data_IF_824549827851
#
_entry.id   IF_824549827851
#
_cell.length_a   1.000
_cell.length_b   1.000
_cell.length_c   1.000
_cell.angle_alpha   90.00
_cell.angle_beta   90.00
_cell.angle_gamma   90.00
#
_symmetry.space_group_name_H-M   'P 1'
#
loop_
_entity.id
_entity.type
_entity.pdbx_description
1 polymer ?
#
# COMPACT_ATOMS: atom_id res chain seq x y z
N UNK A 1 -42.38 4.48 13.93
CA UNK A 1 -42.37 2.80 13.76
C UNK A 1 -40.87 2.57 12.95
N UNK A 2 -39.99 1.79 14.29
CA UNK A 2 -38.61 1.72 13.66
C UNK A 2 -38.36 0.56 13.01
N UNK A 3 -36.97 0.32 11.87
CA UNK A 3 -36.35 -0.78 12.69
C UNK A 3 -35.20 -0.07 10.91
N UNK A 4 -33.99 -0.08 11.77
CA UNK A 4 -32.73 0.20 10.72
C UNK A 4 -32.31 -1.44 11.00
N UNK A 5 -31.75 -2.16 9.79
CA UNK A 5 -31.11 -3.34 10.44
C UNK A 5 -29.58 -3.22 10.07
N UNK A 6 -28.89 -3.14 10.74
CA UNK A 6 -27.07 -3.23 10.54
C UNK A 6 -26.94 -4.64 10.96
N UNK A 7 -26.25 -5.77 9.67
CA UNK A 7 -25.62 -6.79 9.77
C UNK A 7 -24.29 -6.53 9.87
N UNK A 8 -23.68 -6.72 10.98
CA UNK A 8 -22.79 -7.26 11.80
C UNK A 8 -22.28 -8.69 11.30
N UNK A 9 -21.43 -8.50 10.42
CA UNK A 9 -20.55 -10.08 10.61
C UNK A 9 -19.78 -10.68 11.03
N UNK A 10 -19.26 -11.76 11.98
CA UNK A 10 -18.67 -12.11 12.80
C UNK A 10 -17.20 -11.88 12.83
N UNK A 11 -16.18 -11.59 13.37
CA UNK A 11 -14.76 -12.19 13.43
C UNK A 11 -14.35 -13.62 13.75
N UNK A 12 -13.84 -14.54 12.85
CA UNK A 12 -13.49 -15.91 13.31
C UNK A 12 -12.17 -15.54 13.48
N UNK A 13 -12.01 -15.74 15.31
CA UNK A 13 -10.85 -16.58 15.90
C UNK A 13 -10.86 -17.96 15.25
N UNK A 14 -9.50 -17.70 15.14
CA UNK A 14 -8.30 -18.93 14.56
C UNK A 14 -7.17 -18.88 15.35
N UNK A 15 -6.97 -19.08 16.46
CA UNK A 15 -5.55 -19.21 17.07
C UNK A 15 -5.29 -20.75 17.30
N UNK A 16 -4.34 -21.18 16.33
CA UNK A 16 -4.02 -22.70 16.44
C UNK A 16 -2.20 -22.41 16.66
N UNK A 17 -2.36 -22.52 17.98
CA UNK A 17 -0.82 -22.80 19.19
C UNK A 17 -0.15 -24.08 18.12
N UNK A 18 0.88 -23.61 17.89
CA UNK A 18 2.20 -24.38 17.28
C UNK A 18 2.90 -25.20 18.16
N UNK A 19 3.05 -26.42 18.68
CA UNK A 19 3.84 -26.97 19.04
C UNK A 19 5.06 -26.89 19.04
N UNK A 20 6.28 -26.98 20.00
CA UNK A 20 7.57 -26.57 20.39
C UNK A 20 8.44 -27.62 19.66
N UNK A 21 9.01 -27.77 18.36
CA UNK A 21 10.28 -28.96 17.79
C UNK A 21 11.29 -28.91 18.56
N UNK A 22 11.85 -29.88 18.97
CA UNK A 22 13.27 -30.09 19.62
C UNK A 22 14.05 -30.22 18.71
N UNK A 23 15.20 -29.42 18.71
CA UNK A 23 16.57 -29.66 17.78
C UNK A 23 16.94 -30.74 18.33
N UNK A 24 17.49 -31.71 16.88
CA UNK A 24 18.60 -32.71 17.15
C UNK A 24 19.26 -32.61 15.36
N UNK A 25 20.46 -33.00 15.29
CA UNK A 25 21.37 -32.32 13.99
C UNK A 25 21.35 -34.14 13.13
N UNK A 26 21.93 -33.57 11.76
CA UNK A 26 22.55 -34.65 11.06
C UNK A 26 22.04 -34.44 9.48
N UNK A 27 22.13 -34.17 8.37
CA UNK A 27 24.11 -34.39 8.03
C UNK A 27 23.89 -34.44 6.36
N UNK A 28 24.41 -33.18 5.74
CA UNK A 28 24.92 -33.43 3.96
C UNK A 28 24.45 -34.72 3.03
N UNK A 29 24.25 -33.92 1.75
CA UNK A 29 24.89 -34.64 0.63
C UNK A 29 24.38 -33.36 -0.66
N UNK A 30 25.59 -33.36 -1.39
CA UNK A 30 25.38 -32.31 -2.95
C UNK A 30 25.26 -33.66 -3.73
N UNK A 31 24.05 -33.33 -5.01
CA UNK A 31 24.48 -33.26 -6.08
C UNK A 31 23.77 -32.44 -7.11
N UNK A 32 24.83 -32.56 -8.46
CA UNK A 32 24.06 -31.36 -9.76
C UNK A 32 24.26 -32.31 -10.35
N UNK A 33 23.15 -31.65 -11.34
CA UNK A 33 23.25 -31.37 -13.18
C UNK A 33 21.83 -31.41 -14.01
N UNK A 34 22.28 -30.13 -14.62
CA UNK A 34 21.58 -29.96 -15.85
C UNK A 34 19.51 -29.92 -15.21
N UNK A 35 18.87 -28.96 -16.67
CA UNK A 35 18.97 -28.23 -17.93
C UNK A 35 17.91 -27.52 -18.39
N UNK A 36 17.94 -26.48 -18.68
CA UNK A 36 17.63 -25.51 -19.61
C UNK A 36 15.53 -24.89 -19.84
N UNK A 37 15.68 -23.79 -19.61
CA UNK A 37 14.92 -22.74 -20.42
C UNK A 37 13.52 -22.93 -20.21
N UNK A 38 12.73 -21.62 -19.44
CA UNK A 38 12.29 -20.66 -20.80
C UNK A 38 12.21 -19.40 -20.41
N UNK A 39 12.38 -18.60 -20.85
CA UNK A 39 11.84 -17.23 -20.77
C UNK A 39 11.09 -17.76 -21.05
N UNK A 40 9.91 -15.89 -20.31
CA UNK A 40 8.59 -15.95 -20.74
C UNK A 40 8.89 -14.22 -19.60
N UNK A 41 9.03 -13.20 -20.35
CA UNK A 41 8.23 -12.24 -20.08
C UNK A 41 6.86 -12.25 -19.88
N UNK A 42 6.03 -11.68 -19.28
CA UNK A 42 4.76 -11.51 -19.24
C UNK A 42 4.58 -10.13 -18.94
N UNK A 43 5.12 -9.29 -19.59
CA UNK A 43 4.38 -7.67 -19.40
C UNK A 43 2.84 -8.25 -19.39
N UNK A 44 1.98 -8.33 -18.36
CA UNK A 44 0.13 -8.30 -18.78
C UNK A 44 -0.13 -6.74 -18.38
N UNK A 45 -0.37 -6.47 -19.94
CA UNK A 45 -0.48 -5.16 -20.09
C UNK A 45 -2.24 -5.20 -19.58
N UNK A 46 -2.15 -3.95 -18.38
CA UNK A 46 -3.37 -3.42 -17.42
C UNK A 46 -4.45 -3.15 -18.15
N UNK A 47 -5.80 -3.85 -17.74
CA UNK A 47 -6.55 -3.62 -18.20
C UNK A 47 -7.17 -1.93 -17.59
N UNK A 48 -7.34 -1.34 -18.22
CA UNK A 48 -7.50 0.56 -18.20
C UNK A 48 -9.35 0.32 -18.20
N UNK A 49 -9.56 0.33 -16.52
CA UNK A 49 -10.96 0.06 -17.02
C UNK A 49 -11.78 1.65 -16.92
N UNK A 50 -12.78 1.83 -17.75
CA UNK A 50 -13.40 3.01 -17.53
C UNK A 50 -14.68 2.74 -16.64
N UNK A 51 -14.85 2.91 -15.55
CA UNK A 51 -15.66 3.16 -14.75
C UNK A 51 -16.63 4.66 -14.29
N UNK A 52 -17.64 4.77 -14.34
CA UNK A 52 -17.95 6.12 -13.83
C UNK A 52 -17.41 7.67 -13.93
N UNK A 53 -16.36 7.36 -15.30
CA UNK A 53 -15.92 8.93 -15.58
C UNK A 53 -14.32 9.02 -15.20
N UNK A 54 -14.14 8.07 -14.22
CA UNK A 54 -12.61 8.08 -13.91
C UNK A 54 -11.96 6.87 -15.33
N UNK A 55 -10.61 7.28 -15.36
CA UNK A 55 -9.85 6.22 -15.99
C UNK A 55 -8.43 5.83 -14.89
N UNK A 56 -8.76 4.53 -15.02
CA UNK A 56 -8.01 3.39 -13.55
C UNK A 56 -6.99 2.41 -14.62
N UNK A 57 -6.11 2.72 -13.68
CA UNK A 57 -4.49 1.94 -14.07
C UNK A 57 -4.02 1.61 -13.16
N UNK A 58 -3.58 0.53 -12.88
CA UNK A 58 -2.27 -0.02 -12.05
C UNK A 58 -0.90 0.39 -13.08
N UNK A 59 0.21 0.82 -11.87
CA UNK A 59 1.36 0.35 -12.73
C UNK A 59 2.07 -0.76 -12.53
N UNK A 60 3.72 -0.80 -13.47
CA UNK A 60 4.47 -2.06 -12.73
C UNK A 60 4.98 -2.44 -11.49
N UNK A 61 4.52 -1.14 -10.64
CA UNK A 61 4.93 -1.12 -9.21
C UNK A 61 3.95 -1.68 -8.36
N UNK A 62 2.73 -2.03 -8.74
CA UNK A 62 1.39 -2.07 -7.87
C UNK A 62 0.61 -1.10 -7.30
N UNK A 63 1.59 0.55 -7.85
CA UNK A 63 0.39 1.56 -7.20
C UNK A 63 -0.80 1.68 -8.25
N UNK A 64 -1.69 2.21 -7.68
CA UNK A 64 -3.31 2.08 -8.33
C UNK A 64 -3.67 3.38 -8.85
N UNK A 65 -3.06 4.00 -10.19
CA UNK A 65 -3.34 5.53 -10.41
C UNK A 65 -5.12 5.53 -11.01
N UNK A 66 -5.93 6.57 -10.06
CA UNK A 66 -7.03 6.84 -10.27
C UNK A 66 -7.43 8.40 -10.77
N UNK A 67 -7.84 8.38 -12.12
CA UNK A 67 -7.99 9.67 -12.32
C UNK A 67 -9.23 10.32 -13.25
N UNK A 68 -9.86 12.02 -12.81
CA UNK A 68 -10.71 11.81 -13.40
C UNK A 68 -10.87 13.48 -13.44
N UNK A 69 -11.05 13.70 -14.72
CA UNK A 69 -11.38 14.85 -15.84
C UNK A 69 -12.55 15.55 -15.39
N UNK A 70 -12.37 16.89 -15.02
CA UNK A 70 -13.45 17.96 -15.61
C UNK A 70 -12.70 19.27 -16.42
N UNK A 71 -13.01 18.97 -17.44
CA UNK A 71 -12.73 20.28 -18.32
C UNK A 71 -13.40 21.61 -17.82
N UNK A 72 -14.34 22.08 -16.94
CA UNK A 72 -14.86 22.41 -16.66
C UNK A 72 -14.38 23.88 -14.91
N UNK A 73 -13.11 22.74 -14.84
CA UNK A 73 -12.21 23.63 -13.30
C UNK A 73 -10.94 23.35 -14.10
N UNK A 74 -10.38 24.97 -14.04
CA UNK A 74 -8.57 25.10 -14.40
C UNK A 74 -7.67 24.30 -13.05
N UNK A 75 -8.11 23.40 -12.45
CA UNK A 75 -7.39 23.58 -11.07
C UNK A 75 -7.20 21.40 -10.98
N UNK A 76 -5.82 21.22 -10.67
CA UNK A 76 -5.69 20.26 -10.49
C UNK A 76 -5.57 19.46 -8.98
N UNK A 77 -6.16 19.05 -8.64
CA UNK A 77 -5.94 18.00 -7.24
C UNK A 77 -4.91 16.62 -7.28
N UNK A 78 -4.13 16.47 -6.58
CA UNK A 78 -3.54 15.20 -6.42
C UNK A 78 -3.87 14.89 -4.89
N UNK A 79 -3.97 12.82 -4.78
CA UNK A 79 -3.73 12.79 -2.86
C UNK A 79 -3.22 11.73 -3.58
N UNK A 80 -2.50 10.81 -2.64
CA UNK A 80 -1.91 9.61 -2.46
C UNK A 80 -2.20 8.80 -0.81
N UNK A 81 -2.84 7.88 -1.33
CA UNK A 81 -3.79 7.08 -0.61
C UNK A 81 -2.92 5.67 -0.14
N UNK A 82 -2.15 5.73 1.21
CA UNK A 82 -1.63 4.24 1.62
C UNK A 82 -2.26 3.68 2.70
N UNK A 83 -2.28 2.08 2.09
CA UNK A 83 -2.89 1.25 3.01
C UNK A 83 -2.63 1.14 4.49
N UNK A 84 -2.53 1.89 4.80
CA UNK A 84 -1.31 1.77 6.22
C UNK A 84 -2.31 2.89 7.70
N UNK A 85 -2.19 2.65 9.10
CA UNK A 85 -2.74 3.86 9.38
C UNK A 85 -2.68 3.33 10.96
N UNK A 86 -3.39 3.87 12.65
CA UNK A 86 -3.17 3.57 13.74
C UNK A 86 -4.17 2.10 13.69
N UNK A 87 -5.00 1.37 12.96
CA UNK A 87 -5.51 0.21 12.49
C UNK A 87 -4.48 -1.03 12.56
N UNK A 88 -3.13 -0.28 12.10
CA UNK A 88 -1.73 -1.42 11.93
C UNK A 88 -1.28 -1.05 12.95
N UNK A 89 -1.38 -0.92 13.64
CA UNK A 89 -0.62 -0.60 14.86
C UNK A 89 0.15 -1.67 16.43
N UNK A 90 0.81 -2.11 16.71
CA UNK A 90 0.59 -2.59 17.68
C UNK A 90 0.50 -2.16 18.83
N UNK A 91 0.18 -2.78 20.28
CA UNK A 91 -0.12 -2.11 21.21
C UNK A 91 0.84 -1.23 21.75
N UNK A 92 2.59 -1.66 21.76
CA UNK A 92 3.26 -0.76 21.81
C UNK A 92 3.70 0.10 20.91
N UNK A 93 3.09 -0.09 19.88
CA UNK A 93 3.40 1.10 18.73
C UNK A 93 2.46 2.27 18.75
N UNK A 94 1.42 2.56 19.10
CA UNK A 94 0.56 3.67 19.53
C UNK A 94 1.13 4.78 19.05
N UNK A 95 0.90 5.49 17.81
CA UNK A 95 0.66 7.12 17.41
C UNK A 95 2.00 6.79 16.81
N UNK A 96 2.42 6.07 16.22
CA UNK A 96 3.29 6.44 15.01
C UNK A 96 2.88 6.62 13.49
N UNK A 97 1.88 6.18 13.23
CA UNK A 97 1.59 6.78 12.09
C UNK A 97 0.78 8.13 11.90
N UNK A 98 0.62 8.48 13.19
CA UNK A 98 0.41 10.27 13.57
C UNK A 98 1.50 10.67 13.33
N UNK A 99 2.68 10.08 14.05
CA UNK A 99 3.76 10.96 14.57
C UNK A 99 4.56 11.20 12.87
N UNK A 100 4.22 9.97 12.51
CA UNK A 100 4.95 9.78 11.06
C UNK A 100 4.06 10.75 9.72
N UNK A 101 3.40 11.51 9.79
CA UNK A 101 2.79 12.41 9.50
C UNK A 101 2.98 13.47 9.82
N UNK A 102 3.25 13.95 11.08
CA UNK A 102 4.08 15.20 11.38
C UNK A 102 5.29 15.20 10.77
N UNK A 103 6.14 14.06 10.62
CA UNK A 103 7.37 14.24 9.84
C UNK A 103 8.04 13.95 8.66
N UNK A 104 6.90 13.47 8.01
CA UNK A 104 6.66 13.45 6.55
C UNK A 104 6.73 15.36 5.70
N UNK A 105 6.07 16.05 6.32
CA UNK A 105 6.79 17.37 6.02
C UNK A 105 8.04 18.06 6.52
N UNK A 106 9.00 17.40 7.46
CA UNK A 106 9.55 17.95 7.60
C UNK A 106 10.96 18.03 6.47
N UNK A 107 11.25 17.45 6.48
CA UNK A 107 12.65 17.59 5.45
C UNK A 107 13.08 16.33 4.65
N UNK A 108 13.22 16.15 3.08
CA UNK A 108 13.98 14.65 2.62
C UNK A 108 15.16 14.78 2.20
N UNK A 109 15.47 13.82 1.62
CA UNK A 109 17.06 13.75 1.40
C UNK A 109 17.06 15.07 0.05
N UNK A 110 16.51 15.38 -0.55
CA UNK A 110 16.19 16.06 -1.69
C UNK A 110 16.15 17.42 -1.26
N UNK A 111 14.87 17.44 -0.82
CA UNK A 111 14.36 19.05 0.36
C UNK A 111 14.25 19.07 0.96
N UNK A 112 14.57 20.27 1.79
CA UNK A 112 14.83 21.06 3.25
C UNK A 112 13.12 21.79 3.67
N UNK A 113 12.53 21.55 5.21
CA UNK A 113 11.57 21.94 5.31
C UNK A 113 10.87 23.09 4.55
N UNK A 114 11.98 24.06 4.61
CA UNK A 114 11.65 25.73 3.93
C UNK A 114 11.11 25.13 2.47
N UNK A 115 11.55 24.93 1.81
CA UNK A 115 11.55 24.21 0.40
C UNK A 115 9.50 23.83 0.19
N UNK A 116 9.94 23.09 0.66
CA UNK A 116 7.99 22.40 1.08
C UNK A 116 7.67 23.75 1.09
N UNK A 117 7.32 24.43 2.07
CA UNK A 117 6.31 25.42 2.90
C UNK A 117 6.41 26.57 1.86
N UNK A 118 7.39 26.87 1.44
CA UNK A 118 7.78 28.12 0.19
C UNK A 118 6.85 27.08 -1.16
N UNK A 119 7.03 26.15 -1.81
CA UNK A 119 6.61 25.80 -2.89
C UNK A 119 5.09 25.64 -2.66
N UNK A 120 4.05 25.82 -1.75
CA UNK A 120 2.96 25.61 -1.06
C UNK A 120 2.46 26.86 -1.09
N UNK A 121 3.32 27.76 -0.28
CA UNK A 121 2.76 29.01 -0.14
C UNK A 121 2.45 30.18 -1.87
N UNK A 122 4.05 29.72 -2.64
CA UNK A 122 3.90 30.51 -3.50
C UNK A 122 2.90 30.07 -5.28
N UNK A 123 2.41 28.97 -5.06
CA UNK A 123 2.10 28.09 -5.76
C UNK A 123 0.13 27.68 -5.63
N UNK A 124 -0.41 27.79 -4.17
CA UNK A 124 -1.30 27.55 -3.47
C UNK A 124 -1.45 26.28 -2.92
#
# INVERSE_FOLDING_TARGET
MTAVILLLLPWSTAWAGSKPQTDAAAESTNAIAGEEVSATEAGESESTEIEAGFLSTTLDSGLTVSIYSNPALPVVATQTWVHVGSAHEADNELGFAHLFEHLMFGATEQNDAETYTRHHNVHG
#
